data_IF_855993863535
#
_entry.id   IF_855993863535
#
_cell.length_a   1.000
_cell.length_b   1.000
_cell.length_c   1.000
_cell.angle_alpha   90.00
_cell.angle_beta   90.00
_cell.angle_gamma   90.00
#
_symmetry.space_group_name_H-M   'P 1'
#
loop_
_entity.id
_entity.type
_entity.pdbx_description
1 polymer ?
#
# COMPACT_ATOMS: atom_id res chain seq x y z
N UNK A 1 17.56 -29.25 7.18
CA UNK A 1 16.55 -27.82 6.72
C UNK A 1 18.13 -27.12 6.98
N UNK A 2 18.46 -26.10 6.04
CA UNK A 2 19.35 -25.35 6.42
C UNK A 2 18.90 -23.88 7.18
N UNK A 3 19.99 -23.25 7.35
CA UNK A 3 20.56 -22.38 8.51
C UNK A 3 19.18 -21.23 8.51
N UNK A 4 19.10 -20.97 6.94
CA UNK A 4 18.72 -19.77 6.40
C UNK A 4 17.12 -20.29 6.42
N UNK A 5 16.85 -21.67 6.25
CA UNK A 5 15.50 -22.00 6.06
C UNK A 5 14.76 -21.78 7.58
N UNK A 6 15.56 -22.21 8.82
CA UNK A 6 15.31 -22.41 9.90
C UNK A 6 14.62 -21.62 10.60
N UNK A 7 15.72 -20.09 10.48
CA UNK A 7 15.88 -18.88 10.90
C UNK A 7 14.41 -18.01 10.27
N UNK A 8 14.28 -18.46 9.08
CA UNK A 8 12.88 -17.69 8.48
C UNK A 8 11.92 -18.48 9.46
N UNK A 9 11.77 -19.72 9.42
CA UNK A 9 10.35 -20.89 9.68
C UNK A 9 10.15 -20.11 11.50
N UNK A 10 11.56 -19.80 12.27
CA UNK A 10 11.37 -19.60 13.83
C UNK A 10 10.57 -18.30 13.39
N UNK A 11 10.99 -16.98 12.79
CA UNK A 11 10.15 -15.67 12.69
C UNK A 11 8.95 -16.02 12.42
N UNK A 12 8.59 -16.97 11.06
CA UNK A 12 7.10 -17.64 10.70
C UNK A 12 6.19 -17.51 11.56
N UNK A 13 6.86 -18.36 13.14
CA UNK A 13 6.38 -19.44 13.97
C UNK A 13 6.03 -18.35 15.11
N UNK A 14 6.77 -17.54 15.36
CA UNK A 14 6.43 -16.56 16.42
C UNK A 14 5.55 -15.38 15.77
N UNK A 15 5.35 -15.50 14.46
CA UNK A 15 4.29 -14.09 14.02
C UNK A 15 2.81 -14.02 14.20
N UNK A 16 2.75 -15.55 14.83
CA UNK A 16 1.36 -16.01 15.23
C UNK A 16 0.88 -14.89 16.62
N UNK A 17 1.58 -14.05 17.38
CA UNK A 17 1.76 -13.50 18.27
C UNK A 17 1.51 -14.75 19.90
N UNK A 18 1.78 -15.68 19.69
CA UNK A 18 1.76 -16.48 20.48
C UNK A 18 2.98 -17.09 21.29
N UNK A 19 3.36 -16.87 22.70
CA UNK A 19 4.43 -17.17 23.39
C UNK A 19 4.75 -18.76 22.71
N UNK A 20 5.85 -18.82 22.73
CA UNK A 20 6.22 -20.60 22.00
C UNK A 20 7.35 -20.88 23.26
N UNK A 21 7.69 -21.64 23.18
CA UNK A 21 8.86 -21.85 23.97
C UNK A 21 10.08 -22.65 23.35
N UNK A 22 11.36 -22.59 23.84
CA UNK A 22 12.61 -22.94 22.72
C UNK A 22 12.00 -24.82 22.73
N UNK A 23 11.41 -25.35 23.53
CA UNK A 23 10.80 -26.32 23.29
C UNK A 23 10.13 -26.93 22.32
N UNK A 24 8.52 -25.86 22.30
CA UNK A 24 7.71 -26.26 20.97
C UNK A 24 8.75 -25.70 19.86
N UNK A 25 9.91 -24.85 19.32
CA UNK A 25 10.22 -24.70 17.99
C UNK A 25 11.33 -25.86 17.81
N UNK A 26 12.07 -26.13 18.80
CA UNK A 26 12.91 -27.56 18.85
C UNK A 26 12.12 -28.45 17.95
N UNK A 27 10.95 -28.72 18.89
CA UNK A 27 9.93 -30.29 17.95
C UNK A 27 9.26 -29.53 16.78
N UNK A 28 8.99 -28.51 16.70
CA UNK A 28 8.27 -28.32 15.28
C UNK A 28 9.76 -28.14 13.82
N UNK A 29 10.75 -27.86 14.23
CA UNK A 29 11.92 -27.34 13.68
C UNK A 29 12.88 -28.40 13.73
N UNK A 30 12.27 -29.87 14.17
CA UNK A 30 13.31 -30.73 14.40
C UNK A 30 15.04 -30.53 14.71
N UNK A 31 15.51 -29.65 15.96
CA UNK A 31 16.49 -29.72 16.24
C UNK A 31 16.71 -29.06 17.76
N UNK A 32 17.70 -29.08 18.01
CA UNK A 32 17.87 -29.35 19.78
C UNK A 32 17.58 -27.85 20.27
N UNK A 33 17.26 -27.87 21.33
CA UNK A 33 17.33 -26.23 22.27
C UNK A 33 17.97 -25.68 22.28
N UNK A 34 19.24 -25.98 22.36
CA UNK A 34 20.39 -25.79 22.16
C UNK A 34 20.68 -24.92 20.55
N UNK A 35 19.63 -25.94 19.42
CA UNK A 35 20.27 -24.40 18.79
C UNK A 35 18.75 -23.52 17.88
N UNK A 36 17.84 -23.73 18.65
CA UNK A 36 17.13 -22.42 19.02
C UNK A 36 17.64 -21.23 19.57
N UNK A 37 18.01 -21.77 20.83
CA UNK A 37 18.39 -20.68 21.64
C UNK A 37 19.65 -19.58 20.76
N UNK A 38 20.56 -20.61 20.54
CA UNK A 38 21.50 -19.46 18.74
C UNK A 38 20.45 -19.24 18.13
N UNK A 39 19.86 -19.63 17.02
CA UNK A 39 19.21 -19.28 16.22
C UNK A 39 18.21 -17.91 16.58
N UNK A 40 17.18 -17.61 17.54
CA UNK A 40 16.91 -16.43 18.44
C UNK A 40 17.86 -15.75 18.71
N UNK A 41 18.81 -16.06 19.30
CA UNK A 41 20.24 -15.16 19.79
C UNK A 41 20.53 -14.50 18.30
N UNK A 42 20.77 -15.19 17.52
CA UNK A 42 21.26 -14.41 15.92
C UNK A 42 19.99 -13.46 15.29
N UNK A 43 18.63 -13.97 15.32
CA UNK A 43 17.94 -13.13 14.92
C UNK A 43 17.56 -11.65 15.81
N UNK A 44 17.83 -11.84 17.42
CA UNK A 44 17.81 -10.53 17.87
C UNK A 44 18.68 -9.64 17.53
N UNK A 45 20.25 -10.30 17.36
CA UNK A 45 21.30 -9.54 16.76
C UNK A 45 20.90 -8.76 15.29
N UNK A 46 20.49 -9.55 14.66
CA UNK A 46 19.69 -8.80 13.42
C UNK A 46 18.69 -7.62 13.09
N UNK A 47 18.21 -7.56 14.53
CA UNK A 47 17.26 -6.83 14.38
C UNK A 47 15.83 -7.24 14.77
N UNK A 48 15.47 -8.56 14.92
CA UNK A 48 14.35 -9.13 14.74
C UNK A 48 14.01 -8.87 16.52
N UNK A 49 12.48 -8.31 16.12
CA UNK A 49 12.10 -7.62 17.76
C UNK A 49 11.30 -8.84 17.96
N UNK A 50 12.13 -9.98 18.84
CA UNK A 50 11.86 -11.09 19.25
C UNK A 50 12.28 -10.80 21.34
N UNK A 51 10.91 -10.98 21.49
CA UNK A 51 10.95 -10.60 22.92
C UNK A 51 10.94 -11.67 24.08
N UNK A 52 11.08 -11.87 25.17
CA UNK A 52 11.32 -13.55 25.89
C UNK A 52 12.76 -13.67 26.45
N UNK A 53 12.72 -14.83 27.12
CA UNK A 53 13.44 -15.49 27.67
C UNK A 53 13.48 -17.01 27.80
N UNK A 54 14.92 -17.43 28.40
CA UNK A 54 15.01 -18.49 28.23
C UNK A 54 14.29 -19.40 29.18
N UNK A 55 13.58 -20.73 28.84
CA UNK A 55 12.39 -21.47 30.05
C UNK A 55 11.25 -20.53 30.03
N UNK A 56 10.99 -19.37 29.41
CA UNK A 56 9.64 -18.90 29.82
C UNK A 56 8.95 -18.73 27.90
N UNK A 57 9.69 -18.84 27.21
CA UNK A 57 9.02 -18.96 25.69
C UNK A 57 9.65 -17.02 24.72
N UNK A 58 9.41 -17.31 23.93
CA UNK A 58 9.84 -16.25 22.49
C UNK A 58 8.60 -16.08 22.25
N UNK A 59 8.01 -14.50 21.81
CA UNK A 59 6.69 -14.11 20.63
C UNK A 59 7.94 -13.08 19.97
N UNK A 60 7.04 -12.44 19.16
CA UNK A 60 7.51 -11.63 17.88
C UNK A 60 6.31 -9.85 18.70
N UNK A 61 7.47 -9.32 18.82
CA UNK A 61 6.50 -7.50 19.08
C UNK A 61 5.37 -7.44 17.83
N UNK A 62 4.14 -7.04 18.58
CA UNK A 62 3.11 -6.30 17.19
C UNK A 62 3.61 -5.87 16.47
N UNK A 63 4.52 -4.30 16.88
CA UNK A 63 5.15 -3.66 15.83
C UNK A 63 5.80 -3.59 15.18
N UNK A 64 6.18 -5.28 14.42
CA UNK A 64 7.16 -5.57 13.51
C UNK A 64 6.25 -5.77 12.30
N UNK A 65 6.94 -4.21 11.63
CA UNK A 65 5.58 -4.33 10.46
C UNK A 65 5.86 -5.60 9.20
N UNK A 66 7.14 -5.95 8.87
CA UNK A 66 7.53 -6.93 7.80
C UNK A 66 8.52 -7.82 8.29
N UNK A 67 8.33 -9.16 8.31
CA UNK A 67 9.92 -10.69 8.69
C UNK A 67 10.27 -10.09 7.77
N UNK A 68 11.68 -11.31 7.53
CA UNK A 68 12.48 -11.24 6.46
C UNK A 68 12.09 -11.98 5.16
N UNK A 69 11.66 -11.00 4.13
CA UNK A 69 10.97 -11.38 3.02
C UNK A 69 12.27 -11.93 2.03
N UNK A 70 11.90 -13.19 1.31
CA UNK A 70 13.03 -13.54 0.16
C UNK A 70 12.08 -13.26 -1.12
N UNK A 71 12.83 -12.63 -1.75
CA UNK A 71 12.02 -12.48 -3.33
C UNK A 71 12.73 -13.21 -4.02
N UNK A 72 12.16 -14.12 -4.84
CA UNK A 72 12.67 -14.44 -5.96
C UNK A 72 13.07 -12.83 -7.48
N UNK A 73 13.44 -13.52 -8.63
CA UNK A 73 13.69 -12.21 -8.89
C UNK A 73 12.59 -11.75 -9.94
N UNK A 74 11.75 -12.88 -10.40
CA UNK A 74 10.12 -12.28 -11.18
C UNK A 74 9.91 -11.35 -10.61
N UNK A 75 9.61 -11.61 -8.85
CA UNK A 75 9.22 -10.92 -7.49
C UNK A 75 10.13 -9.52 -7.92
N UNK A 76 11.43 -9.27 -7.81
CA UNK A 76 12.24 -8.24 -7.76
C UNK A 76 11.55 -7.25 -9.01
N UNK A 77 11.27 -7.86 -10.15
CA UNK A 77 11.03 -7.39 -11.23
C UNK A 77 9.87 -6.36 -11.26
N UNK A 78 8.74 -7.66 -10.66
CA UNK A 78 7.30 -6.79 -10.52
C UNK A 78 7.37 -5.79 -9.63
N UNK A 79 8.50 -5.44 -8.08
CA UNK A 79 7.92 -4.70 -7.65
C UNK A 79 9.07 -3.65 -7.87
N UNK A 80 10.02 -3.70 -9.00
CA UNK A 80 10.72 -2.46 -9.57
C UNK A 80 9.91 -1.73 -10.49
N UNK A 81 9.02 -2.66 -11.33
CA UNK A 81 7.90 -2.43 -12.41
C UNK A 81 7.05 -1.08 -11.61
N UNK A 82 6.49 -1.51 -10.54
CA UNK A 82 5.41 -1.07 -9.67
C UNK A 82 6.10 0.28 -9.11
N UNK A 83 7.25 -0.04 -8.74
CA UNK A 83 7.41 1.19 -8.20
C UNK A 83 8.23 2.33 -9.16
N UNK A 84 8.28 2.13 -10.97
CA UNK A 84 8.85 2.99 -11.38
C UNK A 84 7.25 3.32 -12.15
N UNK A 85 5.97 2.48 -12.31
CA UNK A 85 4.86 3.28 -12.68
C UNK A 85 4.53 3.99 -11.40
N UNK A 86 4.45 4.02 -9.80
CA UNK A 86 4.40 4.75 -8.42
C UNK A 86 5.04 6.23 -9.35
N UNK A 87 5.98 6.27 -9.61
CA UNK A 87 6.92 7.45 -9.75
C UNK A 87 6.66 7.92 -11.39
N UNK A 88 5.83 7.42 -12.12
CA UNK A 88 5.74 7.82 -13.13
C UNK A 88 4.25 9.16 -12.90
N UNK A 89 3.06 8.19 -12.42
CA UNK A 89 1.43 8.48 -12.08
C UNK A 89 1.51 9.21 -10.96
N UNK A 90 2.20 8.46 -10.16
CA UNK A 90 1.62 8.72 -8.14
C UNK A 90 1.83 9.77 -7.69
N UNK A 91 1.27 9.96 -6.21
CA UNK A 91 1.83 11.30 -5.70
C UNK A 91 3.31 11.37 -5.20
N UNK A 92 3.38 12.40 -4.81
CA UNK A 92 4.86 12.90 -4.24
C UNK A 92 5.57 11.95 -3.10
N UNK A 93 4.62 11.96 -2.11
CA UNK A 93 4.76 10.61 -1.25
C UNK A 93 4.81 9.42 -0.93
N UNK A 94 3.94 9.16 -1.97
CA UNK A 94 3.79 7.84 -2.44
C UNK A 94 4.96 7.23 -3.09
N UNK A 95 5.55 8.28 -4.31
CA UNK A 95 6.69 8.12 -4.93
C UNK A 95 8.35 7.92 -3.73
N UNK A 96 8.22 8.70 -2.91
CA UNK A 96 9.05 8.84 -1.98
C UNK A 96 9.25 7.59 -1.36
N UNK A 97 8.15 6.87 -0.70
CA UNK A 97 7.91 5.88 0.00
C UNK A 97 7.89 4.41 -1.11
N UNK A 98 7.90 4.47 -2.36
CA UNK A 98 8.01 3.54 -3.00
C UNK A 98 9.58 3.66 -3.20
N UNK A 99 10.29 4.31 -3.49
CA UNK A 99 11.93 4.35 -3.54
C UNK A 99 12.51 4.20 -2.54
N UNK A 100 12.21 4.48 -1.16
CA UNK A 100 12.49 4.10 0.14
C UNK A 100 12.69 2.48 0.62
N UNK A 101 10.99 1.66 -0.31
CA UNK A 101 11.34 0.73 -0.37
C UNK A 101 12.27 -0.35 -1.38
N UNK A 102 12.01 -0.04 -2.25
CA UNK A 102 13.25 -0.20 -3.17
C UNK A 102 14.82 -0.14 -2.72
N UNK A 103 15.25 0.72 -2.36
CA UNK A 103 16.99 0.65 -1.74
C UNK A 103 16.62 0.07 -0.49
N UNK A 104 15.85 -0.02 0.32
CA UNK A 104 15.47 -1.69 1.70
C UNK A 104 15.50 -2.79 0.83
N UNK A 105 14.88 -3.08 -0.24
CA UNK A 105 15.53 -4.13 -0.99
C UNK A 105 16.85 -4.43 -1.42
N UNK A 106 16.94 -3.52 -2.01
CA UNK A 106 18.82 -3.50 -2.80
C UNK A 106 19.51 -3.67 -1.72
N UNK A 107 19.39 -3.19 -0.88
CA UNK A 107 20.22 -3.04 0.62
C UNK A 107 20.35 -4.78 1.27
N UNK A 108 19.43 -5.18 1.03
CA UNK A 108 19.62 -7.31 1.32
C UNK A 108 19.73 -7.70 0.24
N UNK A 109 20.03 -7.48 -0.78
CA UNK A 109 19.80 -8.56 -2.23
C UNK A 109 21.37 -9.35 -2.16
N UNK A 110 21.45 -10.03 -2.69
CA UNK A 110 22.54 -10.83 -2.85
C UNK A 110 23.79 -9.80 -4.15
N UNK A 111 24.94 -9.56 -4.52
CA UNK A 111 25.50 -9.09 -5.22
C UNK A 111 24.93 -9.54 -6.82
N UNK A 112 24.77 -10.74 -7.00
CA UNK A 112 24.02 -11.64 -8.40
C UNK A 112 22.52 -11.04 -8.51
N UNK A 113 21.82 -10.84 -7.50
CA UNK A 113 20.25 -10.22 -7.73
C UNK A 113 20.17 -8.16 -7.72
N UNK A 114 21.57 -7.79 -7.32
CA UNK A 114 21.41 -6.28 -7.43
C UNK A 114 21.66 -5.85 -8.81
N UNK A 115 22.58 -6.49 -9.67
CA UNK A 115 22.60 -6.15 -11.09
C UNK A 115 21.08 -6.32 -12.07
N UNK A 116 20.53 -7.09 -11.53
CA UNK A 116 19.48 -7.57 -12.31
C UNK A 116 18.06 -6.39 -11.76
N UNK A 117 18.24 -5.57 -10.57
CA UNK A 117 17.66 -4.40 -10.61
C UNK A 117 17.48 -3.19 -11.64
N UNK A 118 18.81 -2.78 -11.90
CA UNK A 118 19.43 -2.09 -13.07
C UNK A 118 19.28 -2.96 -14.52
N UNK A 119 18.75 -4.14 -14.90
CA UNK A 119 18.61 -4.54 -15.69
C UNK A 119 17.28 -5.09 -16.27
N UNK A 120 16.33 -4.79 -15.07
CA UNK A 120 14.78 -4.64 -15.75
C UNK A 120 14.50 -3.68 -16.87
N UNK A 121 14.61 -4.48 -17.84
CA UNK A 121 14.08 -3.98 -19.08
C UNK A 121 12.91 -3.59 -19.18
N UNK A 122 11.84 -3.22 -17.94
CA UNK A 122 10.54 -2.96 -17.99
C UNK A 122 10.56 -1.42 -17.56
N UNK A 123 10.28 -0.49 -18.30
CA UNK A 123 10.12 0.59 -18.24
C UNK A 123 8.46 1.27 -18.44
N UNK A 124 8.17 1.94 -17.37
CA UNK A 124 7.08 2.71 -17.61
C UNK A 124 6.93 4.36 -17.67
N UNK A 125 7.11 4.33 -19.34
CA UNK A 125 7.02 5.69 -19.81
C UNK A 125 6.18 6.33 -19.70
N UNK A 126 5.99 7.10 -18.75
CA UNK A 126 5.17 8.24 -18.87
C UNK A 126 5.48 9.38 -18.43
N UNK A 127 4.66 10.73 -19.16
CA UNK A 127 4.99 12.47 -18.91
C UNK A 127 4.52 11.87 -17.00
N UNK A 128 5.74 12.42 -16.37
CA UNK A 128 5.10 12.82 -14.86
C UNK A 128 4.28 13.42 -14.40
N UNK A 129 3.44 13.19 -13.98
CA UNK A 129 2.04 13.69 -13.80
C UNK A 129 2.87 15.50 -13.15
N UNK A 130 1.92 16.36 -13.72
CA UNK A 130 2.29 17.53 -13.14
C UNK A 130 2.74 17.82 -11.45
N UNK A 131 3.26 18.57 -11.10
CA UNK A 131 3.67 18.53 -9.67
C UNK A 131 2.29 19.14 -8.64
N UNK A 132 1.47 19.77 -9.75
CA UNK A 132 0.24 20.47 -8.94
C UNK A 132 -0.64 19.25 -8.77
N UNK A 133 -1.02 18.43 -9.79
CA UNK A 133 -1.51 17.29 -9.79
C UNK A 133 -1.07 15.93 -8.48
N UNK A 134 0.28 15.39 -8.28
CA UNK A 134 0.94 15.20 -7.81
C UNK A 134 0.61 15.35 -6.42
N UNK A 135 0.85 16.64 -5.76
CA UNK A 135 0.21 17.55 -4.74
C UNK A 135 -1.27 17.06 -4.40
N UNK A 136 -2.15 17.19 -5.44
CA UNK A 136 -3.77 17.38 -5.05
C UNK A 136 -4.00 15.59 -4.93
N UNK A 137 -3.00 14.84 -5.17
CA UNK A 137 -3.42 13.21 -4.96
C UNK A 137 -3.22 12.56 -3.76
N UNK A 138 -1.57 13.45 -2.70
CA UNK A 138 -1.35 13.12 -2.05
C UNK A 138 -2.18 13.77 -0.74
N UNK A 139 -2.74 15.25 -1.54
CA UNK A 139 -3.65 15.68 -0.16
C UNK A 139 -5.17 14.96 -0.02
N UNK A 140 -5.54 14.37 -1.03
CA UNK A 140 -6.55 14.11 -1.47
C UNK A 140 -6.72 12.23 -0.82
N UNK A 141 -5.31 11.71 -0.85
CA UNK A 141 -5.87 10.22 -0.24
C UNK A 141 -5.42 10.23 0.86
N UNK A 142 -4.84 11.49 1.80
CA UNK A 142 -4.73 11.95 3.46
C UNK A 142 -6.08 12.31 3.49
N UNK A 143 -6.89 12.98 2.95
CA UNK A 143 -7.93 13.34 3.44
C UNK A 143 -8.81 11.67 3.72
N UNK A 144 -8.91 11.30 2.78
CA UNK A 144 -9.72 9.81 2.69
C UNK A 144 -9.45 8.80 3.39
N UNK A 145 -8.10 8.69 3.85
CA UNK A 145 -7.97 7.83 5.06
C UNK A 145 -8.29 8.34 6.32
N UNK A 146 -8.06 10.06 6.70
CA UNK A 146 -8.18 10.45 7.57
C UNK A 146 -9.86 10.45 7.77
N UNK A 147 -10.80 10.62 7.10
CA UNK A 147 -12.27 11.36 6.55
C UNK A 147 -12.04 12.26 6.67
N UNK A 148 -11.48 13.49 6.30
CA UNK A 148 -11.67 14.79 6.64
C UNK A 148 -12.52 15.08 5.28
N UNK A 149 -13.50 15.80 5.44
CA UNK A 149 -14.34 16.69 4.22
C UNK A 149 -13.19 17.44 3.64
N UNK A 150 -13.49 17.66 2.20
CA UNK A 150 -12.87 17.94 1.36
C UNK A 150 -13.76 18.94 0.33
N UNK A 151 -13.64 20.49 0.36
CA UNK A 151 -14.59 21.17 0.05
C UNK A 151 -13.37 21.51 -1.97
N UNK A 152 -13.62 21.13 -2.54
CA UNK A 152 -12.92 20.87 -3.86
C UNK A 152 -13.80 22.04 -5.28
N UNK A 153 -12.72 22.60 -5.71
CA UNK A 153 -13.57 23.94 -6.74
C UNK A 153 -13.12 23.06 -8.34
N UNK A 154 -14.18 22.30 -8.58
CA UNK A 154 -14.28 22.01 -9.78
C UNK A 154 -14.17 22.06 -10.94
N UNK A 155 -13.86 22.35 -12.08
CA UNK A 155 -14.27 22.25 -13.65
C UNK A 155 -14.71 21.30 -14.00
N UNK A 156 -16.20 21.75 -14.57
CA UNK A 156 -16.56 20.42 -15.58
C UNK A 156 -16.36 20.20 -16.71
N UNK A 157 -16.63 19.47 -17.93
CA UNK A 157 -16.43 19.22 -19.17
C UNK A 157 -16.85 20.00 -19.65
N UNK A 158 -17.71 20.67 -20.08
CA UNK A 158 -18.76 22.02 -19.89
C UNK A 158 -17.97 23.23 -19.76
N UNK A 159 -17.01 23.17 -18.92
CA UNK A 159 -15.95 24.76 -18.58
C UNK A 159 -16.84 25.44 -17.17
N UNK A 160 -18.31 24.59 -16.97
CA UNK A 160 -18.86 25.26 -15.43
C UNK A 160 -18.08 25.07 -14.21
N UNK A 161 -17.45 25.97 -13.73
CA UNK A 161 -17.22 25.57 -12.58
C UNK A 161 -18.11 25.62 -11.43
N UNK A 162 -17.43 24.81 -10.53
CA UNK A 162 -18.75 24.86 -9.28
C UNK A 162 -17.81 24.16 -7.91
N UNK A 163 -17.78 24.96 -6.85
CA UNK A 163 -17.38 24.23 -5.12
C UNK A 163 -18.63 23.05 -4.79
N UNK A 164 -17.67 22.23 -4.39
CA UNK A 164 -18.51 21.29 -3.50
C UNK A 164 -17.59 20.57 -2.37
N UNK A 165 -18.84 20.57 -1.88
CA UNK A 165 -18.66 19.34 -0.32
C UNK A 165 -18.67 18.34 -0.88
N UNK A 166 -17.72 17.59 -0.39
CA UNK A 166 -17.71 16.05 -0.11
C UNK A 166 -16.43 15.15 0.33
N UNK A 167 -16.83 13.82 0.61
CA UNK A 167 -16.54 12.79 1.21
C UNK A 167 -15.74 12.03 0.58
N UNK A 168 -14.32 12.04 0.76
CA UNK A 168 -13.23 11.67 -0.74
C UNK A 168 -13.24 10.04 0.28
N UNK A 169 -13.81 8.94 -1.02
CA UNK A 169 -14.09 7.41 -0.51
C UNK A 169 -12.68 6.74 -1.20
N UNK A 170 -12.38 6.93 -2.29
CA UNK A 170 -10.97 6.39 -3.04
C UNK A 170 -10.77 7.29 -4.27
N UNK A 171 -9.12 6.93 -4.40
CA UNK A 171 -8.67 7.09 -6.01
C UNK A 171 -8.23 5.96 -6.61
N UNK A 172 -8.87 6.34 -8.10
CA UNK A 172 -8.61 5.36 -8.98
C UNK A 172 -7.88 5.64 -9.50
N UNK A 173 -6.85 5.11 -10.27
CA UNK A 173 -6.01 5.26 -11.86
C UNK A 173 -6.61 3.89 -13.20
N UNK A 174 -6.63 5.08 -13.83
CA UNK A 174 -7.14 4.72 -15.12
C UNK A 174 -6.31 4.92 -16.33
N UNK A 175 -4.74 3.98 -16.21
CA UNK A 175 -3.69 3.87 -17.20
C UNK A 175 -3.83 5.66 -17.85
N UNK A 176 -3.17 6.43 -16.82
CA UNK A 176 -2.32 8.01 -17.06
C UNK A 176 -3.32 8.97 -16.12
N UNK A 177 -5.16 8.74 -16.21
CA UNK A 177 -5.60 9.20 -15.03
C UNK A 177 -6.37 9.32 -13.95
N UNK A 178 -5.82 10.20 -12.88
CA UNK A 178 -6.80 9.92 -11.70
C UNK A 178 -8.03 10.35 -11.56
N UNK A 179 -9.00 9.75 -10.62
CA UNK A 179 -10.33 10.28 -10.36
C UNK A 179 -10.29 9.61 -8.73
N UNK A 180 -11.36 10.83 -7.93
CA UNK A 180 -11.85 10.63 -6.72
C UNK A 180 -13.23 10.14 -6.52
N UNK A 181 -13.41 8.77 -5.91
CA UNK A 181 -14.52 8.61 -5.65
C UNK A 181 -15.07 9.07 -4.37
N UNK A 182 -16.34 9.79 -4.40
CA UNK A 182 -16.46 10.74 -3.45
C UNK A 182 -18.01 10.99 -2.90
N UNK A 183 -18.75 10.74 -1.88
CA UNK A 183 -19.78 11.35 -1.61
C UNK A 183 -20.30 12.58 -1.85
N UNK A 184 -20.91 13.29 -2.55
CA UNK A 184 -20.93 14.77 -2.58
C UNK A 184 -22.58 15.27 -1.80
N UNK A 185 -22.16 15.98 -0.84
CA UNK A 185 -23.50 16.92 0.04
C UNK A 185 -24.35 17.18 -0.88
N UNK A 186 -23.71 17.86 -2.09
CA UNK A 186 -24.47 19.18 -2.57
C UNK A 186 -25.84 17.84 -3.78
N UNK A 187 -25.09 16.93 -3.97
CA UNK A 187 -25.97 16.04 -4.71
C UNK A 187 -26.70 14.76 -4.44
N UNK A 188 -26.37 14.47 -2.78
CA UNK A 188 -26.89 13.74 -1.94
C UNK A 188 -26.50 12.42 -2.57
N UNK A 189 -24.96 12.32 -3.39
CA UNK A 189 -25.05 11.08 -4.17
C UNK A 189 -23.83 11.01 -4.72
N UNK A 190 -23.34 9.89 -4.92
CA UNK A 190 -21.59 9.36 -5.19
C UNK A 190 -21.20 9.95 -6.58
N UNK A 191 -20.14 10.80 -6.52
CA UNK A 191 -20.12 11.23 -7.76
C UNK A 191 -18.30 10.72 -7.78
N UNK A 192 -17.67 10.91 -9.51
CA UNK A 192 -16.45 10.91 -9.41
C UNK A 192 -15.77 12.24 -9.76
N UNK A 193 -14.56 12.65 -9.73
CA UNK A 193 -13.89 13.97 -9.67
C UNK A 193 -12.69 12.96 -10.35
N UNK A 194 -12.25 13.86 -11.63
CA UNK A 194 -10.60 13.97 -12.52
C UNK A 194 -9.92 14.48 -11.45
N UNK A 195 -9.14 14.48 -11.20
CA UNK A 195 -7.77 14.97 -10.22
C UNK A 195 -7.40 16.11 -10.86
N UNK A 196 -7.53 16.20 -11.82
CA UNK A 196 -6.64 17.03 -13.01
C UNK A 196 -7.37 18.02 -13.09
N UNK A 197 -8.72 18.08 -13.09
CA UNK A 197 -10.12 19.06 -13.70
C UNK A 197 -10.19 19.46 -12.03
N UNK A 198 -9.44 19.48 -10.92
CA UNK A 198 -9.80 19.80 -9.58
C UNK A 198 -8.61 21.15 -9.70
N UNK A 199 -9.23 22.49 -9.44
CA UNK A 199 -8.68 23.19 -9.32
C UNK A 199 -8.25 23.78 -8.23
N UNK A 200 -8.60 23.65 -7.06
CA UNK A 200 -8.44 23.72 -5.94
C UNK A 200 -9.05 22.53 -4.54
N UNK A 201 -8.44 22.13 -4.02
CA UNK A 201 -9.01 21.35 -3.01
C UNK A 201 -8.76 21.90 -1.71
N UNK A 202 -9.19 21.92 -1.08
CA UNK A 202 -8.98 22.05 0.82
C UNK A 202 -9.49 21.23 1.41
N UNK A 203 -8.78 20.63 2.64
CA UNK A 203 -9.23 19.68 3.74
C UNK A 203 -9.77 20.44 4.88
N UNK A 204 -10.96 20.32 5.49
CA UNK A 204 -11.39 20.83 6.41
C UNK A 204 -11.10 20.19 7.77
N UNK A 205 -10.62 20.78 8.51
CA UNK A 205 -11.07 19.77 9.63
C UNK A 205 -12.12 18.71 10.18
N UNK A 206 -13.59 19.10 9.35
CA UNK A 206 -14.42 18.42 9.98
C UNK A 206 -14.57 17.14 9.20
N UNK A 207 -15.02 15.98 10.35
CA UNK A 207 -14.40 14.62 9.77
C UNK A 207 -15.90 14.22 9.62
N UNK A 208 -16.13 13.28 8.51
CA UNK A 208 -17.32 12.49 8.03
C UNK A 208 -17.25 11.60 8.84
N UNK A 209 -18.55 11.52 9.26
CA UNK A 209 -18.98 9.12 10.03
C UNK A 209 -19.30 9.06 8.64
N UNK A 210 -18.72 7.44 8.55
CA UNK A 210 -19.26 6.21 7.25
C UNK A 210 -20.47 6.12 8.07
N UNK A 211 -21.65 6.73 6.71
CA UNK A 211 -22.72 6.61 7.11
C UNK A 211 -23.80 5.66 6.14
N UNK A 212 -24.14 4.50 6.45
CA UNK A 212 -25.15 3.44 5.60
C UNK A 212 -25.57 4.16 3.69
N UNK A 213 -25.63 3.55 2.79
CA UNK A 213 -25.63 4.23 1.75
C UNK A 213 -24.73 5.31 1.60
N UNK A 214 -23.37 5.68 1.98
CA UNK A 214 -22.23 6.77 1.60
C UNK A 214 -21.75 6.24 1.47
N UNK A 215 -20.79 4.95 2.21
CA UNK A 215 -19.70 4.23 2.26
C UNK A 215 -18.55 3.62 0.77
N UNK A 216 -17.53 3.80 1.15
CA UNK A 216 -16.93 2.78 0.15
C UNK A 216 -17.74 1.66 -0.71
N UNK A 217 -18.04 0.89 0.44
CA UNK A 217 -18.65 -0.42 -0.07
C UNK A 217 -19.86 -0.07 -0.77
N UNK A 218 -21.00 0.60 -0.62
CA UNK A 218 -21.88 1.14 -0.91
C UNK A 218 -21.83 1.54 -2.78
N UNK A 219 -20.80 2.54 -2.38
CA UNK A 219 -20.42 2.80 -3.96
C UNK A 219 -19.90 1.92 -5.02
N UNK A 220 -18.76 0.72 -4.75
CA UNK A 220 -18.45 -0.60 -5.35
C UNK A 220 -19.68 -1.39 -5.54
N UNK A 221 -20.71 -1.78 -4.49
CA UNK A 221 -21.64 -2.20 -4.61
C UNK A 221 -22.85 -1.47 -5.81
N UNK A 222 -22.85 -0.22 -6.33
CA UNK A 222 -23.68 0.53 -6.84
C UNK A 222 -22.78 0.47 -8.38
N UNK A 223 -21.00 0.54 -8.44
CA UNK A 223 -20.41 0.18 -9.81
C UNK A 223 -20.82 -1.05 -10.23
N UNK A 224 -20.64 -1.95 -9.27
CA UNK A 224 -20.75 -3.46 -9.69
C UNK A 224 -22.12 -3.86 -10.48
N UNK A 225 -23.39 -3.52 -10.08
CA UNK A 225 -24.11 -3.37 -10.41
C UNK A 225 -24.59 -2.70 -11.80
N UNK A 226 -24.16 -1.40 -12.15
CA UNK A 226 -24.16 -0.67 -13.38
C UNK A 226 -23.26 -1.23 -14.38
N UNK A 227 -22.13 -2.07 -14.18
CA UNK A 227 -21.81 -3.37 -14.99
C UNK A 227 -22.13 -3.92 -15.49
N UNK A 228 -22.24 -3.95 -16.69
CA UNK A 228 -22.86 -5.32 -17.83
C UNK A 228 -22.03 -6.28 -17.74
N UNK A 229 -22.43 -7.62 -16.95
CA UNK A 229 -21.53 -8.75 -17.49
C UNK A 229 -20.75 -8.99 -18.44
N UNK A 230 -19.65 -8.99 -18.66
CA UNK A 230 -19.16 -8.91 -19.65
C UNK A 230 -18.13 -8.10 -20.69
N UNK A 231 -17.08 -7.42 -20.05
CA UNK A 231 -16.41 -6.82 -20.84
C UNK A 231 -15.46 -6.16 -20.08
N UNK A 232 -14.23 -6.47 -19.71
CA UNK A 232 -13.41 -5.65 -19.15
C UNK A 232 -12.85 -4.31 -19.99
N UNK A 233 -12.43 -3.25 -18.92
CA UNK A 233 -12.30 -1.62 -19.69
C UNK A 233 -13.28 -1.37 -20.82
N UNK A 234 -13.73 -0.37 -20.04
CA UNK A 234 -14.35 0.95 -20.83
C UNK A 234 -15.74 1.28 -20.29
N UNK A 235 -15.24 2.82 -19.57
CA UNK A 235 -16.78 3.40 -19.47
C UNK A 235 -16.76 3.94 -18.05
N UNK A 236 -15.87 3.97 -17.09
CA UNK A 236 -16.44 5.22 -15.84
C UNK A 236 -15.62 6.56 -15.79
N UNK A 237 -16.13 6.71 -17.17
CA UNK A 237 -15.36 8.58 -17.70
C UNK A 237 -16.36 9.31 -17.74
N UNK A 238 -17.59 9.35 -17.93
CA UNK A 238 -18.49 9.97 -18.50
C UNK A 238 -19.70 9.81 -17.71
N UNK A 239 -20.21 10.22 -16.33
CA UNK A 239 -21.62 10.83 -16.21
C UNK A 239 -21.69 11.90 -14.96
#
# INVERSE_FOLDING_TARGET
>A
MRRADRLFRIVQLLRSGRLLTARTLAEKLQVSHRTIYRDVQDLQLSGVPITGEAGVGYTLRRDFDIPPLMFDREEIAALVLGARMVEAWGGTQLTEAANRALRKIEAVLPPSLRENVDDVLLYAPGLRAPAEVRRKLDQLHAAAQQRHIVLVAYSREDGQPSVRRVHPLALYFWGGVWTMAAWCEMRGDFRNFRVDRIQHAESLDEIFTPTAGQTLADYLRRVRAQSPQGTGSAGLGER
#
